data_IF_268574950788
#
_entry.id   IF_268574950788
#
_cell.length_a   1.000
_cell.length_b   1.000
_cell.length_c   1.000
_cell.angle_alpha   90.00
_cell.angle_beta   90.00
_cell.angle_gamma   90.00
#
_symmetry.space_group_name_H-M   'P 1'
#
loop_
_entity.id
_entity.type
_entity.pdbx_description
1 polymer ?
#
# COMPACT_ATOMS: atom_id res chain seq x y z
N UNK A 1 -12.56 -5.04 11.50
CA UNK A 1 -11.63 -5.85 10.74
C UNK A 1 -11.13 -5.76 9.03
N UNK A 2 -10.70 -4.68 8.39
CA UNK A 2 -9.43 -4.72 7.01
C UNK A 2 -8.68 -4.44 7.37
N UNK A 3 -8.22 -5.74 7.72
CA UNK A 3 -6.48 -5.67 7.60
C UNK A 3 -6.15 -6.16 6.11
N UNK A 4 -4.63 -6.27 6.18
CA UNK A 4 -3.69 -6.31 4.69
C UNK A 4 -4.29 -7.66 4.41
N UNK A 5 -4.49 -8.59 5.04
CA UNK A 5 -4.78 -9.87 4.93
C UNK A 5 -6.18 -10.41 4.51
N UNK A 6 -7.57 -9.54 4.91
CA UNK A 6 -8.35 -9.36 4.30
C UNK A 6 -9.45 -7.93 4.41
N UNK A 7 -8.57 -7.27 3.22
CA UNK A 7 -9.19 -6.11 2.99
C UNK A 7 -10.78 -6.14 2.72
N UNK A 8 -11.46 -5.17 3.20
CA UNK A 8 -13.07 -4.71 2.89
C UNK A 8 -13.75 -4.00 1.94
N UNK A 9 -12.58 -3.69 1.19
CA UNK A 9 -12.74 -2.64 0.22
C UNK A 9 -11.93 -2.68 -1.04
N UNK A 10 -12.48 -2.72 -2.26
CA UNK A 10 -11.59 -2.82 -3.51
C UNK A 10 -10.24 -1.68 -3.89
N UNK A 11 -10.88 -0.83 -3.11
CA UNK A 11 -9.46 0.51 -2.89
C UNK A 11 -8.62 -0.35 -1.80
N UNK A 12 -8.64 -0.64 -1.31
CA UNK A 12 -7.69 -1.12 0.16
C UNK A 12 -7.37 -2.48 -0.63
N UNK A 13 -7.97 -3.23 -0.85
CA UNK A 13 -7.43 -4.56 -1.75
C UNK A 13 -6.91 -4.17 -3.26
N UNK A 14 -6.56 -2.86 -3.58
CA UNK A 14 -5.75 -2.23 -4.90
C UNK A 14 -4.51 -2.05 -4.60
N UNK A 15 -4.56 -1.36 -3.04
CA UNK A 15 -3.20 -0.83 -2.23
C UNK A 15 -2.81 -1.39 -1.64
N UNK A 16 -2.97 -2.67 -1.07
CA UNK A 16 -2.36 -3.85 -0.38
C UNK A 16 -1.65 -4.79 -2.31
N UNK A 17 -2.28 -4.62 -2.63
CA UNK A 17 -1.34 -5.02 -3.99
C UNK A 17 -0.58 -4.76 -4.50
N UNK A 18 -0.51 -3.05 -4.42
CA UNK A 18 0.61 -1.82 -5.15
C UNK A 18 1.90 -2.33 -3.99
N UNK A 19 1.51 -2.03 -2.99
CA UNK A 19 2.45 -2.44 -1.85
C UNK A 19 3.09 -3.53 -1.62
N UNK A 20 2.11 -4.48 -2.28
CA UNK A 20 3.14 -5.95 -2.22
C UNK A 20 4.19 -5.91 -3.26
N UNK A 21 3.90 -5.51 -4.83
CA UNK A 21 4.44 -5.62 -5.45
C UNK A 21 5.79 -4.56 -5.75
N UNK A 22 5.48 -3.79 -4.82
CA UNK A 22 6.32 -2.46 -4.46
C UNK A 22 7.46 -3.07 -3.43
N UNK A 23 7.60 -4.13 -2.63
CA UNK A 23 8.27 -4.54 -1.79
C UNK A 23 8.12 -3.81 -0.33
N UNK A 24 6.77 -2.98 -0.36
CA UNK A 24 7.33 -1.84 0.94
C UNK A 24 6.75 -2.45 2.30
N UNK A 25 8.31 -3.27 2.64
CA UNK A 25 7.95 -3.42 3.85
C UNK A 25 9.72 -3.05 4.85
N UNK A 26 9.40 -2.79 6.25
CA UNK A 26 7.83 -3.09 6.90
C UNK A 26 7.05 -2.27 7.26
N UNK A 27 5.69 -2.41 7.03
CA UNK A 27 4.55 -1.42 6.66
C UNK A 27 3.74 -1.52 7.92
N UNK A 28 2.89 -0.61 8.36
CA UNK A 28 1.79 -1.10 9.46
C UNK A 28 0.81 -0.20 8.96
N UNK A 29 -0.66 -1.33 9.19
CA UNK A 29 -1.69 -1.23 8.76
C UNK A 29 -2.64 -0.90 9.62
N UNK A 30 -3.66 0.32 9.85
CA UNK A 30 -4.58 0.25 10.85
C UNK A 30 -6.05 0.08 10.16
N UNK A 31 -6.82 -0.90 11.14
CA UNK A 31 -8.18 -1.05 10.74
C UNK A 31 -8.85 0.34 11.08
N UNK A 32 -9.11 1.46 10.26
CA UNK A 32 -10.02 2.58 10.67
C UNK A 32 -11.72 2.23 11.28
N UNK A 33 -11.87 0.97 10.63
CA UNK A 33 -13.55 0.48 11.11
C UNK A 33 -13.71 0.14 12.42
N UNK A 34 -12.48 -0.24 12.78
CA UNK A 34 -12.33 -0.35 14.54
C UNK A 34 -11.84 0.86 15.17
N UNK A 35 -11.68 1.91 14.53
CA UNK A 35 -10.79 3.11 15.04
C UNK A 35 -11.11 4.50 14.57
N UNK A 36 -12.85 4.44 15.10
CA UNK A 36 -13.21 5.73 14.22
C UNK A 36 -12.77 7.16 14.63
N UNK A 37 -11.93 7.87 15.80
CA UNK A 37 -11.00 8.64 15.74
C UNK A 37 -10.04 8.69 15.16
N UNK A 38 -9.56 8.03 14.35
CA UNK A 38 -8.35 7.66 13.44
C UNK A 38 -8.82 8.06 12.02
N UNK A 39 -10.08 7.61 11.52
CA UNK A 39 -10.57 8.12 10.57
C UNK A 39 -10.97 9.71 10.42
N UNK A 40 -11.66 10.19 11.42
CA UNK A 40 -11.60 11.75 11.25
C UNK A 40 -10.72 12.11 11.70
N UNK A 41 -9.78 12.23 12.21
CA UNK A 41 -7.83 12.58 12.06
C UNK A 41 -7.76 12.93 11.03
N UNK A 42 -7.60 11.58 9.86
CA UNK A 42 -7.10 11.20 8.90
C UNK A 42 -7.57 12.26 8.04
N UNK A 43 -9.41 11.94 7.72
CA UNK A 43 -9.93 13.08 6.92
C UNK A 43 -10.14 14.67 7.23
N UNK A 44 -9.85 14.48 8.42
CA UNK A 44 -9.27 16.30 8.83
C UNK A 44 -8.31 16.71 8.36
N UNK A 45 -7.32 16.15 8.27
CA UNK A 45 -6.11 16.53 7.85
C UNK A 45 -5.34 16.13 6.66
N UNK A 46 -6.10 15.62 5.91
CA UNK A 46 -5.78 15.33 4.48
C UNK A 46 -6.67 16.18 3.30
N UNK A 47 -8.13 16.91 4.40
CA UNK A 47 -8.95 16.99 3.35
C UNK A 47 -10.13 16.12 2.50
N UNK A 48 -9.57 14.96 2.45
CA UNK A 48 -10.20 13.73 1.68
C UNK A 48 -11.05 12.91 2.95
N UNK A 49 -12.67 12.71 2.08
CA UNK A 49 -13.13 12.33 2.56
C UNK A 49 -13.25 10.61 2.51
N UNK A 50 -12.66 9.79 1.88
CA UNK A 50 -12.46 8.55 2.01
C UNK A 50 -10.89 7.92 2.38
N UNK A 51 -10.99 6.72 2.78
CA UNK A 51 -9.90 5.84 3.03
C UNK A 51 -9.67 4.98 1.93
N UNK A 52 -8.56 4.26 1.73
CA UNK A 52 -7.35 4.68 2.41
C UNK A 52 -6.38 5.60 2.15
N UNK A 53 -5.37 6.09 3.30
CA UNK A 53 -4.66 6.65 3.27
C UNK A 53 -3.29 6.32 3.58
N UNK A 54 -2.36 6.76 2.73
CA UNK A 54 -0.77 6.19 3.39
C UNK A 54 0.01 7.57 3.86
N UNK A 55 1.02 6.64 4.89
CA UNK A 55 1.90 7.88 5.41
C UNK A 55 2.79 7.53 5.21
N UNK A 56 3.75 8.44 5.11
CA UNK A 56 5.56 7.88 5.21
C UNK A 56 6.10 9.22 5.90
N UNK A 57 6.71 8.54 6.70
CA UNK A 57 7.80 9.40 7.58
C UNK A 57 7.05 10.39 8.43
N UNK A 58 6.00 9.70 9.11
CA UNK A 58 4.72 11.10 9.44
C UNK A 58 4.44 11.66 9.64
N UNK A 59 3.88 11.67 7.93
CA UNK A 59 3.44 13.02 7.00
C UNK A 59 2.34 12.03 5.65
N UNK A 60 1.70 12.79 5.26
CA UNK A 60 0.59 12.21 4.56
C UNK A 60 1.38 12.00 3.27
N UNK A 61 1.34 10.84 2.87
CA UNK A 61 1.80 10.39 1.26
C UNK A 61 1.00 11.16 0.31
N UNK A 62 -0.07 9.80 0.21
CA UNK A 62 -0.88 9.71 -0.92
C UNK A 62 -2.18 8.95 -0.47
N UNK A 63 -3.38 8.92 -0.74
CA UNK A 63 -4.67 8.66 -1.02
C UNK A 63 -4.73 7.75 -2.49
N UNK A 64 -5.81 6.32 -2.40
CA UNK A 64 -5.49 5.11 -3.37
C UNK A 64 -5.54 6.16 -4.84
N UNK A 65 -5.60 7.17 -5.23
CA UNK A 65 -5.56 7.64 -6.48
C UNK A 65 -4.25 8.22 -6.61
N UNK A 66 -4.03 8.88 -5.81
CA UNK A 66 -2.54 9.57 -5.89
C UNK A 66 -1.44 8.10 -5.93
N UNK A 67 -1.77 7.08 -4.84
CA UNK A 67 -1.26 6.00 -4.88
C UNK A 67 -0.72 5.24 -6.25
N UNK A 68 -2.35 5.07 -7.12
CA UNK A 68 -2.56 4.62 -8.75
C UNK A 68 -1.37 5.16 -9.60
N UNK A 69 -1.23 6.75 -9.43
CA UNK A 69 -0.73 7.53 -10.13
C UNK A 69 0.67 7.32 -10.17
N UNK A 70 1.17 7.17 -9.10
CA UNK A 70 2.66 7.21 -8.49
C UNK A 70 3.31 5.69 -8.75
N UNK A 71 2.50 4.41 -8.46
CA UNK A 71 2.31 3.45 -9.02
C UNK A 71 2.87 3.27 -10.48
N UNK A 72 1.63 3.78 -11.43
CA UNK A 72 1.60 4.08 -12.73
C UNK A 72 3.45 4.56 -13.27
N UNK A 73 3.43 5.32 -12.72
CA UNK A 73 4.77 6.03 -13.22
C UNK A 73 5.90 5.49 -12.55
N UNK A 74 5.98 4.42 -12.20
CA UNK A 74 7.07 3.77 -11.32
C UNK A 74 7.59 4.41 -9.61
N UNK A 75 6.94 5.63 -9.66
CA UNK A 75 7.74 6.19 -8.07
C UNK A 75 7.46 5.33 -7.22
N UNK A 76 6.13 5.36 -7.09
CA UNK A 76 6.04 4.32 -6.09
C UNK A 76 6.89 3.36 -5.30
N UNK A 77 7.24 2.98 -6.43
CA UNK A 77 8.75 1.19 -6.01
C UNK A 77 9.48 2.11 -5.30
N UNK A 78 10.08 3.10 -6.26
CA UNK A 78 11.25 4.02 -5.92
C UNK A 78 11.19 5.06 -4.49
N UNK A 79 10.67 5.12 -4.01
CA UNK A 79 10.10 6.00 -3.00
C UNK A 79 9.94 5.12 -1.82
N UNK A 80 9.51 4.20 -2.13
CA UNK A 80 8.81 2.68 -0.67
C UNK A 80 9.39 1.42 -1.02
N UNK A 81 9.98 1.37 -2.31
CA UNK A 81 10.33 -0.22 -2.44
C UNK A 81 11.97 0.16 -2.10
N UNK A 82 12.54 -0.38 -0.93
CA UNK A 82 13.84 -0.40 -0.71
C UNK A 82 14.54 -1.61 -1.88
N UNK A 83 16.19 -1.02 -2.57
CA UNK A 83 16.66 -1.81 -3.20
C UNK A 83 17.14 -2.61 -2.55
N UNK A 84 17.24 -2.84 -1.45
CA UNK A 84 17.66 -4.07 -0.23
C UNK A 84 16.14 -5.02 -0.12
N UNK A 85 15.11 -4.89 -0.21
CA UNK A 85 14.21 -5.82 -0.37
C UNK A 85 13.62 -5.73 -1.84
N UNK A 86 13.85 -5.87 -2.75
CA UNK A 86 13.70 -6.29 -4.26
C UNK A 86 14.67 -7.39 -4.26
N UNK A 87 13.23 -8.55 -4.18
CA UNK A 87 13.38 -9.76 -4.28
C UNK A 87 13.98 -10.03 -6.10
N UNK A 88 15.17 -9.60 -6.62
CA UNK A 88 15.60 -10.27 -7.82
C UNK A 88 15.50 -11.88 -8.11
N UNK A 89 15.79 -12.56 -6.94
CA UNK A 89 15.59 -13.88 -6.96
C UNK A 89 14.22 -14.85 -7.31
N UNK A 90 14.50 -15.53 -8.27
CA UNK A 90 13.72 -17.08 -8.73
C UNK A 90 13.87 -17.74 -7.42
N UNK A 91 12.87 -17.77 -6.60
CA UNK A 91 12.70 -18.22 -5.31
C UNK A 91 13.53 -19.74 -6.01
N UNK A 92 14.67 -19.99 -5.10
CA UNK A 92 14.92 -21.62 -5.43
C UNK A 92 14.01 -22.68 -5.29
N UNK A 93 13.43 -23.61 -5.51
CA UNK A 93 12.62 -24.40 -5.69
C UNK A 93 11.27 -23.70 -6.36
N UNK A 94 11.03 -22.73 -6.87
CA UNK A 94 9.45 -22.60 -7.69
C UNK A 94 9.82 -22.57 -9.10
N UNK A 95 8.67 -23.59 -9.83
CA UNK A 95 8.73 -23.99 -11.33
C UNK A 95 8.87 -22.27 -11.75
N UNK A 96 9.27 -21.78 -12.76
CA UNK A 96 9.05 -20.52 -13.62
C UNK A 96 7.66 -20.56 -14.17
N UNK A 97 7.23 -19.19 -13.88
CA UNK A 97 5.99 -18.76 -14.54
C UNK A 97 6.03 -18.96 -15.66
N UNK A 98 5.17 -20.33 -16.47
CA UNK A 98 5.20 -20.22 -17.60
C UNK A 98 4.90 -18.96 -18.71
N UNK A 99 5.59 -18.09 -19.64
CA UNK A 99 5.61 -17.57 -20.35
C UNK A 99 5.06 -18.57 -21.75
N UNK A 100 3.88 -18.11 -21.52
CA UNK A 100 3.04 -18.53 -23.09
C UNK A 100 2.71 -16.97 -23.35
#
# INVERSE_FOLDING_TARGET
EGTPDAPKSEASHNIIKMLTQAQAVPFVSIDVLSHPAILGYTVTKTQRNRAPHLYMNGSFYADHDGLLAKFNTGELSKDIGSEATKSSGVFGGELPIATY
#
